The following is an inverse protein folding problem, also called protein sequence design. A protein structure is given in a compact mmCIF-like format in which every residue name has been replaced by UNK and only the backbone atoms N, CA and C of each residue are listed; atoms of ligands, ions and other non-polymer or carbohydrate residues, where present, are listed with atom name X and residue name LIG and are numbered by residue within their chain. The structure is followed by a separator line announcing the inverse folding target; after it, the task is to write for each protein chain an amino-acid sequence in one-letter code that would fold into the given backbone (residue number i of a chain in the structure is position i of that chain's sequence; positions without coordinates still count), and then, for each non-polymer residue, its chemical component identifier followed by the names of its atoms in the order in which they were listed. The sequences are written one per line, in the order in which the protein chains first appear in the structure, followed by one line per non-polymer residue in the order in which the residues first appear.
data_IF_593172797691
#
_entry.id   IF_593172797691
#
_cell.length_a   1.000
_cell.length_b   1.000
_cell.length_c   1.000
_cell.angle_alpha   90.00
_cell.angle_beta   90.00
_cell.angle_gamma   90.00
#
_symmetry.space_group_name_H-M   'P 1'
#
loop_
_entity.id
_entity.type
_entity.pdbx_description
1 polymer ?
#
# COMPACT_ATOMS: atom_id res chain seq x y z
N UNK A 1 -10.50 -0.77 4.36
CA UNK A 1 -9.14 -1.27 4.02
C UNK A 1 -8.29 -0.04 3.89
N UNK A 2 -7.18 -0.48 4.41
CA UNK A 2 -6.08 0.43 4.37
C UNK A 2 -5.27 0.83 2.95
N UNK A 3 -3.95 1.96 2.54
CA UNK A 3 -3.08 2.09 1.49
C UNK A 3 -2.22 0.59 1.92
N UNK A 4 -1.80 0.33 2.25
CA UNK A 4 -1.00 -0.47 2.88
C UNK A 4 -1.59 -2.20 3.58
N UNK A 5 -1.04 -3.40 3.69
CA UNK A 5 -1.33 -4.69 4.36
C UNK A 5 -0.42 -4.08 5.37
N UNK A 6 -0.74 -5.19 6.22
CA UNK A 6 0.02 -5.41 7.39
C UNK A 6 1.47 -6.81 6.71
N UNK A 7 1.69 -7.54 5.76
CA UNK A 7 2.85 -7.69 5.25
C UNK A 7 3.37 -6.45 4.83
N UNK A 8 2.56 -5.51 4.32
CA UNK A 8 3.91 -4.50 4.28
C UNK A 8 4.42 -3.52 5.37
N UNK A 9 3.90 -3.68 6.36
CA UNK A 9 4.46 -3.70 7.37
C UNK A 9 5.47 -4.01 7.97
N UNK A 10 5.25 -5.69 7.74
CA UNK A 10 6.25 -6.35 8.04
C UNK A 10 7.75 -6.45 7.68
N UNK A 11 7.35 -5.84 6.54
CA UNK A 11 8.43 -6.16 5.18
C UNK A 11 9.35 -4.89 5.97
N UNK A 12 8.58 -3.73 5.61
CA UNK A 12 9.48 -2.27 6.18
C UNK A 12 10.26 -2.76 7.58
N UNK A 13 9.22 -2.99 8.33
CA UNK A 13 9.85 -3.32 9.96
C UNK A 13 11.30 -4.30 9.78
N UNK A 14 11.04 -5.62 8.93
CA UNK A 14 11.83 -6.55 8.68
C UNK A 14 13.15 -6.01 7.99
N UNK A 15 13.02 -5.03 7.10
CA UNK A 15 14.03 -4.53 6.43
C UNK A 15 15.35 -3.82 6.96
N UNK A 16 14.45 -3.13 8.38
CA UNK A 16 15.49 -2.22 9.26
C UNK A 16 16.15 -3.04 10.05
N UNK A 17 15.26 -4.26 10.33
CA UNK A 17 16.37 -5.39 11.53
C UNK A 17 17.72 -6.01 10.66
N UNK A 18 17.08 -6.45 9.26
CA UNK A 18 18.39 -6.97 8.65
C UNK A 18 19.38 -5.83 8.49
N UNK A 19 19.62 -4.38 8.32
CA UNK A 19 20.19 -3.62 8.15
C UNK A 19 20.95 -3.48 9.59
N UNK A 20 20.24 -3.56 10.90
CA UNK A 20 21.62 -3.24 11.82
C UNK A 20 21.81 -4.29 12.45
N UNK A 21 21.56 -5.66 11.63
CA UNK A 21 22.15 -7.27 12.52
C UNK A 21 23.30 -7.37 11.38
N UNK A 22 24.24 -6.02 10.48
CA UNK A 22 25.10 -6.90 9.31
C UNK A 22 26.49 -6.32 10.75
N UNK A 23 26.48 -5.89 11.87
CA UNK A 23 27.37 -6.21 12.93
C UNK A 23 27.52 -6.90 14.08
N UNK A 24 26.14 -7.33 14.62
CA UNK A 24 26.78 -9.13 15.46
C UNK A 24 25.13 -10.14 15.48
N UNK A 25 25.44 -11.27 14.76
CA UNK A 25 24.92 -11.96 14.57
C UNK A 25 24.38 -12.68 16.36
N UNK A 26 25.01 -12.80 17.19
CA UNK A 26 25.07 -13.55 17.92
C UNK A 26 23.93 -12.68 19.28
N UNK A 27 23.90 -11.41 19.20
CA UNK A 27 23.19 -10.24 20.58
C UNK A 27 21.79 -10.43 19.98
N UNK A 28 21.21 -10.69 18.87
CA UNK A 28 19.82 -10.67 18.65
C UNK A 28 19.39 -12.06 18.27
N UNK A 29 18.10 -12.12 19.19
CA UNK A 29 17.69 -13.30 18.99
C UNK A 29 16.63 -13.07 18.16
N UNK A 30 16.06 -13.97 17.36
CA UNK A 30 15.76 -14.30 16.09
C UNK A 30 14.59 -12.90 15.68
N UNK A 31 14.38 -12.65 14.24
CA UNK A 31 13.94 -11.61 14.30
C UNK A 31 12.07 -12.02 14.33
N UNK A 32 11.64 -12.68 14.63
CA UNK A 32 10.04 -13.43 15.28
C UNK A 32 10.17 -12.64 16.53
N UNK A 33 10.90 -12.47 17.29
CA UNK A 33 10.50 -12.29 18.56
C UNK A 33 10.87 -10.63 19.08
N UNK A 34 10.98 -9.73 17.74
CA UNK A 34 10.76 -8.39 17.82
C UNK A 34 9.44 -7.64 17.69
N UNK A 35 8.81 -8.47 16.59
CA UNK A 35 7.36 -7.74 16.41
C UNK A 35 6.78 -8.68 16.09
N UNK A 36 5.58 -9.70 16.58
CA UNK A 36 4.98 -10.52 15.72
C UNK A 36 3.64 -9.66 16.27
N UNK A 37 3.11 -10.10 14.83
CA UNK A 37 1.60 -9.29 14.66
C UNK A 37 0.80 -10.56 14.46
N UNK A 38 -0.20 -10.87 15.32
CA UNK A 38 -1.15 -11.76 15.14
C UNK A 38 -2.01 -11.97 16.52
N UNK A 39 -2.96 -13.01 16.03
CA UNK A 39 -4.06 -12.94 17.37
C UNK A 39 -3.74 -13.64 18.29
N UNK A 40 -2.08 -13.89 19.04
CA UNK A 40 -2.13 -14.90 19.71
C UNK A 40 -1.80 -13.67 21.33
N UNK A 41 -1.86 -14.61 22.21
CA UNK A 41 -2.26 -14.21 24.21
C UNK A 41 -0.89 -13.42 24.31
N UNK A 42 0.33 -13.33 23.82
CA UNK A 42 1.10 -13.02 24.41
C UNK A 42 1.57 -11.68 24.57
N UNK A 43 2.46 -11.64 25.38
CA UNK A 43 2.16 -9.59 25.76
C UNK A 43 3.28 -8.79 24.73
N UNK A 44 3.81 -9.49 24.02
CA UNK A 44 4.76 -8.80 23.02
C UNK A 44 4.00 -9.05 21.63
N UNK A 45 2.72 -9.20 21.33
CA UNK A 45 2.30 -9.49 20.06
C UNK A 45 1.39 -8.06 19.64
N UNK A 46 1.71 -6.75 18.35
CA UNK A 46 0.88 -6.18 18.50
C UNK A 46 -0.48 -6.55 17.56
N UNK A 47 -1.38 -6.52 17.89
CA UNK A 47 -2.77 -7.23 17.35
C UNK A 47 -3.17 -6.49 16.53
N UNK A 48 -3.80 -7.41 15.51
CA UNK A 48 -4.23 -6.68 13.84
C UNK A 48 -4.84 -5.89 13.80
N UNK A 49 -5.64 -5.74 14.41
CA UNK A 49 -6.60 -4.41 14.97
C UNK A 49 -6.27 -3.14 15.43
N UNK A 50 -5.12 -3.31 15.73
CA UNK A 50 -3.70 -2.34 16.09
C UNK A 50 -3.47 -2.21 15.01
N UNK A 51 -2.47 -2.62 14.11
CA UNK A 51 -1.83 -2.77 12.98
C UNK A 51 -2.87 -1.79 12.19
N UNK A 52 -4.24 -2.69 12.11
CA UNK A 52 -4.95 -1.47 10.88
C UNK A 52 -5.53 0.02 10.97
N UNK A 53 -5.56 0.31 12.96
CA UNK A 53 -5.64 1.56 13.09
C UNK A 53 -4.46 2.15 12.82
N UNK A 54 -3.72 2.09 12.79
CA UNK A 54 -2.32 2.46 12.32
C UNK A 54 -2.11 2.63 10.91
N UNK A 55 -2.75 2.04 10.15
CA UNK A 55 -2.75 2.19 8.63
C UNK A 55 -3.69 2.95 8.50
N UNK A 56 -5.01 3.22 8.82
CA UNK A 56 -5.80 3.87 8.57
C UNK A 56 -5.64 5.32 9.07
N UNK A 57 -5.22 5.54 10.10
CA UNK A 57 -3.89 7.34 10.87
C UNK A 57 -3.51 7.41 9.50
N UNK A 58 -2.25 6.62 9.30
CA UNK A 58 -1.44 7.15 8.75
C UNK A 58 -2.12 7.60 6.92
N UNK A 59 -2.59 6.90 6.60
CA UNK A 59 -3.74 7.00 5.24
C UNK A 59 -4.79 8.20 5.14
N UNK A 60 -5.14 8.75 6.60
CA UNK A 60 -5.94 9.88 6.92
C UNK A 60 -5.02 11.09 6.45
N UNK A 61 -3.75 11.10 7.36
CA UNK A 61 -2.58 11.85 7.08
C UNK A 61 -2.30 11.93 5.36
N UNK A 62 -2.22 10.88 4.79
CA UNK A 62 -1.76 11.24 3.59
C UNK A 62 -2.89 11.94 2.51
N UNK A 63 -4.07 11.54 2.94
CA UNK A 63 -5.18 12.26 1.87
C UNK A 63 -5.25 13.58 2.48
N UNK A 64 -4.92 13.90 3.58
CA UNK A 64 -5.27 15.22 4.11
C UNK A 64 -4.14 15.92 3.65
N UNK A 65 -2.67 15.45 3.36
CA UNK A 65 -1.57 16.43 2.58
C UNK A 65 -1.37 16.63 1.35
N UNK A 66 -1.73 15.17 0.48
CA UNK A 66 -2.22 15.28 -1.06
C UNK A 66 -3.51 15.51 -1.35
N UNK A 67 -4.33 16.10 -0.98
CA UNK A 67 -5.99 16.88 -0.97
C UNK A 67 -5.85 17.59 -2.05
N UNK A 68 -4.76 18.40 -2.06
CA UNK A 68 -4.51 19.62 -2.62
C UNK A 68 -4.18 19.27 -4.31
N UNK A 69 -4.12 18.12 -4.08
CA UNK A 69 -3.27 18.16 -5.66
C UNK A 69 -4.23 17.19 -6.40
N UNK A 70 -4.84 15.80 -5.74
CA UNK A 70 -5.34 14.79 -6.16
C UNK A 70 -6.86 14.68 -5.45
N UNK A 71 -7.73 13.75 -5.97
CA UNK A 71 -8.67 13.38 -5.37
C UNK A 71 -8.33 12.18 -4.61
N UNK A 72 -8.98 12.31 -2.94
CA UNK A 72 -8.67 11.44 -1.79
C UNK A 72 -9.97 11.65 -1.87
N UNK A 73 -10.19 9.83 -1.04
CA UNK A 73 -9.50 9.10 -0.69
C UNK A 73 -8.96 8.69 -2.27
N UNK A 74 -7.51 7.69 -2.92
CA UNK A 74 -6.89 7.36 -3.73
C UNK A 74 -7.69 5.86 -3.89
N UNK A 75 -7.79 5.58 -5.21
CA UNK A 75 -9.00 4.49 -5.93
C UNK A 75 -7.70 3.71 -6.15
N UNK A 76 -7.75 2.53 -6.11
CA UNK A 76 -7.37 0.98 -6.15
C UNK A 76 -7.26 0.85 -7.54
N UNK A 77 -6.39 0.23 -8.37
CA UNK A 77 -5.88 0.42 -9.50
C UNK A 77 -5.81 -1.06 -10.07
N UNK A 78 -6.29 -1.65 -11.20
CA UNK A 78 -6.12 -3.10 -11.50
C UNK A 78 -4.75 -2.84 -12.42
N UNK A 79 -3.71 -3.79 -11.63
CA UNK A 79 -2.01 -3.67 -11.76
C UNK A 79 -2.01 -5.20 -12.85
N UNK A 80 -2.43 -5.63 -12.76
CA UNK A 80 -2.12 -7.16 -13.67
C UNK A 80 -3.43 -7.70 -13.70
N UNK A 81 -4.07 -8.44 -14.94
CA UNK A 81 -5.26 -9.25 -15.39
C UNK A 81 -5.00 -10.48 -16.09
N UNK A 82 -5.54 -11.36 -15.71
CA UNK A 82 -5.41 -12.85 -16.30
C UNK A 82 -6.35 -13.76 -15.86
N UNK A 83 -6.39 -14.84 -16.46
CA UNK A 83 -7.80 -15.90 -16.18
C UNK A 83 -7.72 -16.88 -15.68
N UNK A 84 -8.41 -17.37 -15.19
CA UNK A 84 -9.23 -19.17 -14.71
C UNK A 84 -8.15 -19.94 -15.84
N UNK A 85 -6.98 -21.10 -15.34
CA UNK A 85 -6.76 -22.23 -15.95
C UNK A 85 -7.93 -23.05 -16.20
N UNK A 86 -8.20 -23.21 -14.82
CA UNK A 86 -9.42 -24.51 -14.44
C UNK A 86 -10.58 -23.57 -13.29
N UNK A 87 -11.77 -24.48 -13.70
CA UNK A 87 -12.76 -24.23 -12.42
C UNK A 87 -11.99 -24.42 -11.37
N UNK A 88 -12.96 -22.97 -10.90
CA UNK A 88 -12.59 -22.96 -8.96
C UNK A 88 -14.36 -23.19 -8.27
N UNK A 89 -13.97 -24.13 -7.81
CA UNK A 89 -15.12 -24.40 -6.85
C UNK A 89 -15.28 -23.37 -5.05
N UNK A 90 -16.82 -23.70 -4.97
CA UNK A 90 -16.90 -22.83 -3.38
C UNK A 90 -16.04 -23.94 -2.80
N UNK A 91 -15.51 -23.35 -1.52
CA UNK A 91 -14.72 -23.54 -0.64
C UNK A 91 -13.17 -24.21 -1.19
N UNK A 92 -13.15 -23.96 -2.34
CA UNK A 92 -11.21 -24.15 -2.49
C UNK A 92 -10.71 -22.91 -2.66
N UNK A 93 -9.73 -22.83 -1.88
CA UNK A 93 -8.85 -21.69 -1.49
C UNK A 93 -7.72 -21.35 -2.88
N UNK A 94 -7.80 -22.80 -3.54
CA UNK A 94 -6.32 -22.52 -4.52
C UNK A 94 -6.88 -22.12 -5.80
N UNK A 95 -6.15 -21.77 -6.42
CA UNK A 95 -6.46 -20.44 -7.66
C UNK A 95 -5.52 -20.65 -8.74
N UNK A 96 -5.55 -21.22 -9.72
CA UNK A 96 -4.30 -21.85 -10.93
C UNK A 96 -5.31 -20.84 -11.82
N UNK A 97 -4.09 -20.07 -12.53
CA UNK A 97 -4.16 -19.01 -13.46
C UNK A 97 -3.73 -19.71 -14.54
N UNK A 98 -3.98 -19.09 -16.43
CA UNK A 98 -3.20 -19.03 -17.10
C UNK A 98 -2.11 -18.11 -17.55
N UNK A 99 -1.63 -17.42 -17.07
CA UNK A 99 -0.48 -16.27 -17.01
C UNK A 99 0.11 -16.42 -15.94
N UNK A 100 1.38 -16.51 -15.55
CA UNK A 100 2.03 -16.26 -14.85
C UNK A 100 1.72 -14.73 -14.21
N UNK A 101 1.26 -15.01 -13.07
CA UNK A 101 1.00 -13.70 -12.10
C UNK A 101 2.11 -12.91 -11.25
N UNK A 102 2.29 -12.07 -11.08
CA UNK A 102 3.29 -11.12 -9.97
C UNK A 102 3.04 -10.94 -8.79
N UNK A 103 2.12 -11.83 -8.30
CA UNK A 103 1.39 -11.75 -6.91
C UNK A 103 2.62 -12.34 -5.45
N UNK A 104 2.31 -11.48 -4.42
CA UNK A 104 2.92 -11.72 -3.25
C UNK A 104 2.19 -11.80 -2.04
N UNK A 105 2.12 -12.25 -1.30
CA UNK A 105 1.63 -12.86 -0.10
C UNK A 105 0.89 -11.84 0.66
N UNK A 106 -0.22 -11.18 0.61
CA UNK A 106 -1.05 -9.87 1.12
C UNK A 106 -1.31 -8.91 0.33
N UNK A 107 -1.31 -9.75 -1.10
CA UNK A 107 -1.91 -9.22 -2.57
C UNK A 107 -3.28 -9.16 -2.39
N UNK A 108 -4.47 -8.23 -2.94
CA UNK A 108 -5.46 -8.55 -3.14
C UNK A 108 -5.82 -8.79 -4.70
N UNK A 109 -6.61 -9.61 -4.69
CA UNK A 109 -7.34 -10.17 -5.98
C UNK A 109 -9.01 -10.28 -5.96
N UNK A 110 -9.55 -9.89 -6.92
CA UNK A 110 -10.93 -10.53 -7.81
C UNK A 110 -10.54 -10.91 -8.56
N UNK A 111 -12.06 -12.02 -8.30
CA UNK A 111 -12.39 -12.87 -9.03
C UNK A 111 -13.63 -12.03 -10.12
N UNK A 112 -13.85 -12.66 -11.26
CA UNK A 112 -14.66 -11.78 -11.81
C UNK A 112 -15.17 -12.87 -13.10
N UNK A 113 -16.68 -13.36 -12.79
CA UNK A 113 -17.04 -14.55 -13.95
C UNK A 113 -18.56 -14.68 -13.33
N UNK A 114 -19.07 -14.85 -14.78
CA UNK A 114 -20.77 -14.84 -14.55
C UNK A 114 -21.62 -14.13 -14.01
N UNK A 115 -21.33 -12.90 -13.60
CA UNK A 115 -21.87 -11.62 -13.51
C UNK A 115 -21.93 -12.13 -11.88
N UNK A 116 -20.76 -12.54 -11.16
CA UNK A 116 -20.36 -12.27 -9.60
C UNK A 116 -18.91 -11.92 -9.91
N UNK A 117 -18.49 -11.22 -8.62
CA UNK A 117 -17.55 -10.12 -8.23
C UNK A 117 -17.09 -10.97 -6.75
N UNK A 118 -15.38 -11.23 -6.32
CA UNK A 118 -15.46 -11.82 -5.29
C UNK A 118 -13.59 -11.50 -4.81
N UNK A 119 -13.42 -11.21 -4.32
CA UNK A 119 -12.28 -10.14 -3.08
C UNK A 119 -11.31 -11.04 -2.30
N UNK A 120 -10.42 -11.33 -2.91
CA UNK A 120 -9.63 -12.45 -1.97
C UNK A 120 -8.46 -11.60 -1.36
N UNK A 121 -7.51 -12.47 -0.35
CA UNK A 121 -6.10 -11.92 -0.32
C UNK A 121 -5.13 -13.30 -0.35
N UNK A 122 -4.30 -13.03 -0.55
CA UNK A 122 -3.39 -13.89 -1.04
C UNK A 122 -2.72 -14.43 0.07
N UNK A 123 -3.00 -15.72 0.54
CA UNK A 123 -2.21 -16.37 1.60
C UNK A 123 -1.00 -16.94 1.27
N UNK A 124 -1.25 -17.79 0.38
CA UNK A 124 0.43 -18.20 -0.13
C UNK A 124 0.38 -18.22 -1.75
N UNK A 125 1.77 -17.90 -2.05
CA UNK A 125 1.96 -18.02 -3.94
C UNK A 125 2.83 -19.45 -3.68
N UNK A 126 1.86 -20.72 -4.19
CA UNK A 126 3.08 -21.70 -4.80
C UNK A 126 3.59 -21.87 -5.89
N UNK A 127 3.41 -21.43 -7.11
CA UNK A 127 3.94 -20.63 -8.04
C UNK A 127 3.64 -19.70 -8.62
N UNK A 128 4.15 -19.41 -9.75
CA UNK A 128 4.04 -18.00 -10.58
C UNK A 128 2.33 -18.02 -10.92
N UNK A 129 1.92 -19.70 -11.15
CA UNK A 129 0.41 -19.49 -11.98
C UNK A 129 -0.46 -20.61 -10.56
N UNK A 130 0.06 -20.24 -9.36
CA UNK A 130 -0.88 -21.07 -8.28
C UNK A 130 -1.03 -20.45 -6.73
N UNK A 131 -2.10 -19.98 -6.57
CA UNK A 131 -1.66 -19.45 -5.38
C UNK A 131 -2.94 -19.72 -4.37
N UNK A 132 -2.85 -19.58 -3.07
CA UNK A 132 -4.32 -19.88 -2.17
C UNK A 132 -4.23 -18.33 -1.51
N UNK A 133 -5.46 -18.56 -1.71
CA UNK A 133 -6.76 -17.28 -0.54
C UNK A 133 -6.53 -17.53 0.93
N UNK A 134 -6.37 -16.71 1.35
CA UNK A 134 -7.00 -16.53 3.23
C UNK A 134 -8.06 -16.83 3.60
N UNK A 135 -8.90 -16.87 2.70
CA UNK A 135 -10.34 -17.38 2.73
C UNK A 135 -10.61 -17.92 1.88
N UNK A 136 -11.94 -19.20 2.26
CA UNK A 136 -12.38 -19.72 0.91
C UNK A 136 -13.16 -19.26 0.23
N UNK A 137 -13.43 -19.39 -0.64
CA UNK A 137 -13.98 -18.80 -2.24
C UNK A 137 -15.55 -19.54 -2.14
N UNK A 138 -16.30 -18.06 -1.60
CA UNK A 138 -18.03 -18.57 -1.56
C UNK A 138 -18.34 -18.69 -3.06
N UNK A 139 -18.15 -18.70 -4.38
CA UNK A 139 -18.96 -18.80 -5.49
C UNK A 139 -18.05 -19.54 -6.49
N UNK A 140 -18.83 -20.30 -6.86
CA UNK A 140 -17.95 -21.21 -7.95
C UNK A 140 -17.65 -19.97 -9.34
N UNK A 141 -16.53 -20.09 -9.96
CA UNK A 141 -15.84 -19.55 -11.15
C UNK A 141 -15.27 -20.79 -12.17
N UNK A 142 -15.95 -20.19 -13.25
CA UNK A 142 -15.63 -21.12 -14.64
C UNK A 142 -14.14 -20.87 -14.97
N UNK A 143 -13.51 -21.72 -15.88
CA UNK A 143 -12.82 -21.74 -16.43
C UNK A 143 -12.80 -20.50 -17.32
N UNK A 144 -11.63 -19.50 -17.62
CA UNK A 144 -11.64 -18.54 -18.24
C UNK A 144 -12.35 -17.09 -17.40
N UNK A 145 -12.72 -17.27 -16.48
CA UNK A 145 -13.09 -15.85 -15.37
C UNK A 145 -11.89 -15.53 -15.08
N UNK A 146 -12.10 -14.01 -15.06
CA UNK A 146 -11.01 -13.35 -14.76
C UNK A 146 -10.26 -12.80 -13.94
N UNK A 147 -9.18 -12.92 -13.19
CA UNK A 147 -8.37 -12.73 -12.36
C UNK A 147 -7.63 -11.08 -12.35
N UNK A 148 -8.18 -9.86 -11.58
CA UNK A 148 -7.55 -8.97 -11.58
C UNK A 148 -6.94 -8.96 -10.31
N UNK A 149 -5.71 -8.31 -10.08
CA UNK A 149 -4.79 -7.92 -8.99
C UNK A 149 -5.01 -6.72 -8.77
N UNK A 150 -5.34 -5.81 -7.73
CA UNK A 150 -5.81 -4.56 -7.48
C UNK A 150 -4.78 -4.34 -6.26
N UNK A 151 -4.32 -3.12 -6.52
CA UNK A 151 -3.16 -2.25 -5.14
C UNK A 151 -3.62 -0.60 -5.58
N UNK A 152 -3.86 -0.16 -4.67
CA UNK A 152 -3.22 0.93 -4.41
C UNK A 152 -1.90 1.63 -5.40
N UNK A 153 -1.81 2.93 -5.78
CA UNK A 153 -0.62 3.15 -6.38
C UNK A 153 0.44 2.43 -5.60
N UNK A 154 2.11 2.55 -5.84
CA UNK A 154 2.86 1.90 -5.47
C UNK A 154 3.44 3.00 -4.05
N UNK A 155 3.55 4.35 -4.62
CA UNK A 155 4.38 5.27 -3.88
C UNK A 155 3.39 5.67 -2.94
N UNK A 156 1.78 5.23 -3.05
CA UNK A 156 1.05 6.03 -1.80
C UNK A 156 0.95 4.50 -0.97
N UNK A 157 0.90 3.27 -1.22
CA UNK A 157 1.17 2.18 -0.28
C UNK A 157 2.94 1.67 0.87
N UNK A 158 3.64 2.65 -0.50
CA UNK A 158 4.79 2.55 0.65
C UNK A 158 4.80 4.11 1.65
N UNK A 159 4.29 4.70 1.36
CA UNK A 159 4.37 5.98 2.08
C UNK A 159 3.45 5.73 3.51
N UNK A 160 2.19 4.99 3.18
CA UNK A 160 1.24 4.75 4.41
C UNK A 160 1.99 3.44 5.05
N UNK A 161 2.57 2.40 4.70
CA UNK A 161 3.31 1.29 5.28
C UNK A 161 4.36 1.80 6.32
N UNK A 162 5.04 2.98 5.88
CA UNK A 162 6.73 3.88 6.46
C UNK A 162 5.69 4.52 7.75
N UNK A 163 5.05 5.11 7.45
CA UNK A 163 4.25 6.15 8.32
C UNK A 163 3.49 5.07 9.59
N UNK A 164 2.84 3.98 9.49
CA UNK A 164 2.18 2.80 10.24
C UNK A 164 3.27 2.22 11.07
N UNK A 165 4.83 2.16 9.97
CA UNK A 165 5.48 1.49 10.59
C UNK A 165 6.48 1.89 11.54
N UNK A 166 6.24 3.11 11.24
CA UNK A 166 7.21 4.58 12.36
C UNK A 166 6.15 4.77 13.55
N UNK A 167 5.32 4.83 13.58
CA UNK A 167 4.21 4.85 14.75
C UNK A 167 4.09 3.75 15.48
N UNK A 168 3.94 2.56 14.89
CA UNK A 168 4.18 1.06 15.59
C UNK A 168 5.22 1.27 16.28
N UNK A 169 6.63 1.95 15.27
CA UNK A 169 7.72 1.51 16.24
C UNK A 169 7.83 2.02 17.70
N UNK A 170 7.45 3.48 17.38
CA UNK A 170 8.24 4.32 18.54
C UNK A 170 6.92 3.97 19.17
N UNK A 171 5.41 3.58 19.26
CA UNK A 171 5.01 3.04 20.05
C UNK A 171 4.95 1.83 21.37
N UNK A 172 5.88 0.97 20.68
CA UNK A 172 6.19 -0.25 21.24
C UNK A 172 7.55 -0.57 21.20
N UNK A 173 8.34 0.02 20.67
CA UNK A 173 10.00 -0.09 21.11
C UNK A 173 10.85 1.49 21.74
N UNK A 174 10.22 2.46 21.33
CA UNK A 174 10.93 3.93 21.45
C UNK A 174 10.98 3.61 23.44
N UNK A 175 10.11 2.97 24.21
CA UNK A 175 9.88 3.83 25.50
C UNK A 175 10.53 3.31 26.82
N UNK A 176 11.71 1.79 26.10
CA UNK A 176 12.62 1.04 27.63
C UNK A 176 14.32 1.03 27.08
N UNK A 177 14.38 0.91 25.90
CA UNK A 177 16.02 0.57 26.59
C UNK A 177 17.13 1.23 25.18
N UNK A 178 16.86 2.04 24.27
CA UNK A 178 17.78 1.63 23.19
C UNK A 178 17.31 3.63 22.20
N UNK A 179 18.29 4.52 22.27
CA UNK A 179 18.22 5.93 22.38
C UNK A 179 18.45 5.57 20.65
N UNK A 180 18.39 4.15 19.84
CA UNK A 180 18.77 4.53 18.34
C UNK A 180 17.24 3.43 18.11
N UNK A 181 16.16 3.28 18.75
CA UNK A 181 15.08 2.82 18.15
C UNK A 181 14.30 3.93 18.09
N UNK A 182 14.22 5.29 18.61
CA UNK A 182 13.69 6.25 18.29
C UNK A 182 14.13 7.26 16.84
N UNK A 183 15.42 7.23 16.46
CA UNK A 183 15.86 7.36 15.65
C UNK A 183 15.47 6.76 13.89
N UNK A 184 15.24 5.05 14.47
CA UNK A 184 14.38 4.37 12.91
C UNK A 184 13.15 5.21 12.68
N UNK A 185 12.33 4.82 13.52
CA UNK A 185 10.98 5.77 13.61
C UNK A 185 11.15 7.49 12.66
N UNK A 186 12.10 8.33 13.31
CA UNK A 186 12.52 9.43 12.71
C UNK A 186 12.71 9.12 11.34
N UNK A 187 13.34 8.56 11.07
CA UNK A 187 14.01 8.30 9.50
C UNK A 187 12.85 7.90 8.50
N UNK A 188 11.92 6.53 9.19
CA UNK A 188 10.60 6.24 8.21
C UNK A 188 9.69 6.85 8.30
N UNK A 189 9.53 8.22 9.09
CA UNK A 189 8.74 9.19 8.96
C UNK A 189 9.83 10.48 8.08
N UNK A 190 10.91 10.39 8.02
CA UNK A 190 11.60 11.79 6.92
C UNK A 190 11.27 10.74 5.59
N UNK A 191 11.79 9.52 5.46
CA UNK A 191 11.25 8.63 3.79
C UNK A 191 10.38 9.07 3.76
N UNK A 192 8.88 8.94 4.28
CA UNK A 192 7.67 8.87 3.82
C UNK A 192 6.93 10.59 3.45
N UNK A 193 7.84 11.31 4.27
CA UNK A 193 7.71 12.58 4.41
C UNK A 193 8.25 13.52 3.03
N UNK A 194 9.63 12.53 2.56
CA UNK A 194 10.11 12.78 1.37
C UNK A 194 9.59 12.54 -0.09
N UNK A 195 9.10 11.21 0.39
CA UNK A 195 8.18 10.79 -1.03
C UNK A 195 6.85 11.46 -1.15
N UNK A 196 6.36 11.98 -0.17
CA UNK A 196 5.12 13.17 -0.47
C UNK A 196 5.38 14.14 -0.46
N UNK A 197 7.12 14.93 -0.30
CA UNK A 197 7.04 15.87 -0.96
C UNK A 197 7.69 15.33 -2.39
N UNK A 198 7.85 15.23 -2.94
CA UNK A 198 8.57 14.17 -4.54
C UNK A 198 6.93 14.31 -5.09
N UNK A 199 6.47 13.86 -4.37
CA UNK A 199 4.43 13.93 -5.39
C UNK A 199 3.95 15.03 -5.26
N UNK A 200 4.27 16.01 -4.19
CA UNK A 200 3.69 17.95 -4.21
C UNK A 200 4.39 18.17 -5.31
N UNK A 201 5.51 18.31 -5.13
CA UNK A 201 6.67 18.73 -6.29
C UNK A 201 5.91 18.26 -7.59
N UNK A 202 5.63 17.02 -8.09
CA UNK A 202 5.33 16.65 -9.21
C UNK A 202 6.44 15.47 -9.83
N UNK A 203 7.64 15.88 -8.76
CA UNK A 203 8.41 14.62 -9.55
C UNK A 203 8.18 13.00 -9.60
N UNK A 204 7.33 12.95 -8.80
CA UNK A 204 6.80 12.05 -8.65
C UNK A 204 5.41 11.75 -8.85
N UNK A 205 4.45 11.14 -9.90
CA UNK A 205 3.33 10.85 -10.79
C UNK A 205 2.69 10.10 -10.03
N UNK A 206 0.98 9.80 -9.69
CA UNK A 206 0.38 8.81 -9.30
C UNK A 206 -0.43 8.69 -10.35
N UNK A 207 0.11 7.64 -11.29
CA UNK A 207 -0.53 7.39 -12.53
C UNK A 207 -1.79 6.48 -11.91
N UNK A 208 -3.24 6.65 -12.71
CA UNK A 208 -4.29 6.14 -13.08
C UNK A 208 -5.38 7.41 -11.85
N UNK A 209 -4.69 8.04 -11.21
CA UNK A 209 -5.33 8.71 -9.77
C UNK A 209 -5.74 10.27 -10.57
N UNK A 210 -6.57 10.85 -10.50
CA UNK A 210 -7.43 11.82 -10.55
C UNK A 210 -6.72 13.43 -9.58
N UNK A 211 -6.01 13.72 -10.70
CA UNK A 211 -5.19 15.27 -10.28
C UNK A 211 -6.31 16.46 -10.74
N UNK A 212 -6.63 16.73 -9.52
CA UNK A 212 -7.53 18.30 -9.18
C UNK A 212 -6.83 19.31 -9.86
N UNK A 213 -5.41 19.60 -10.00
CA UNK A 213 -4.70 20.56 -10.03
C UNK A 213 -4.31 21.30 -8.76
N UNK A 214 -3.12 21.90 -8.97
CA UNK A 214 -2.65 22.99 -7.63
C UNK A 214 -4.12 24.34 -8.11
N UNK A 215 -4.90 24.54 -7.00
CA UNK A 215 -5.61 25.71 -6.56
C UNK A 215 -4.74 27.27 -6.63
N UNK A 216 -4.41 27.45 -7.37
CA UNK A 216 -3.65 28.72 -7.15
C UNK A 216 -4.56 30.06 -6.93
N UNK A 217 -4.72 30.32 -5.39
CA UNK A 217 -5.38 31.76 -5.63
C UNK A 217 -4.66 32.72 -5.93
N UNK A 218 -3.37 32.85 -6.57
CA UNK A 218 -2.85 34.34 -7.83
C UNK A 218 -2.93 33.93 -8.35
N UNK A 219 -3.79 34.80 -9.34
CA UNK A 219 -3.53 34.80 -10.74
C UNK A 219 -2.17 34.78 -11.52
N UNK A 220 -1.31 35.37 -11.16
CA UNK A 220 0.13 35.28 -11.48
C UNK A 220 0.88 34.33 -11.43
N UNK A 221 0.10 33.01 -10.90
CA UNK A 221 1.07 32.33 -10.89
C UNK A 221 1.52 31.13 -12.02
N UNK A 222 2.42 31.26 -12.31
CA UNK A 222 3.44 30.16 -13.61
C UNK A 222 3.26 28.76 -13.10
N UNK A 223 3.31 27.88 -13.44
CA UNK A 223 3.06 26.45 -13.65
C UNK A 223 4.95 25.98 -13.36
N UNK A 224 5.28 25.36 -13.32
CA UNK A 224 7.51 24.63 -13.16
C UNK A 224 7.47 24.71 -14.63
N UNK A 225 7.02 24.98 -15.65
CA UNK A 225 6.85 25.10 -17.32
C UNK A 225 6.76 26.56 -17.76
N UNK A 226 6.05 27.70 -16.67
CA UNK A 226 5.92 28.92 -16.98
C UNK A 226 4.83 28.99 -18.16
N UNK A 227 3.72 28.05 -18.07
CA UNK A 227 2.58 28.37 -18.69
C UNK A 227 1.59 28.66 -17.10
N UNK A 228 0.99 29.67 -17.46
CA UNK A 228 -0.07 30.33 -16.83
C UNK A 228 -1.09 28.97 -15.80
N UNK A 229 -1.47 29.07 -14.56
CA UNK A 229 -1.82 28.12 -14.15
C UNK A 229 -3.52 28.06 -14.66
N UNK A 230 -4.53 27.01 -14.49
CA UNK A 230 -5.09 26.28 -15.24
C UNK A 230 -6.55 27.05 -15.53
N UNK A 231 -6.56 28.23 -14.38
CA UNK A 231 -7.36 29.28 -14.39
C UNK A 231 -7.42 30.60 -15.34
N UNK A 232 -6.26 30.90 -15.20
CA UNK A 232 -5.83 31.49 -16.60
C UNK A 232 -5.70 30.94 -18.02
N UNK A 233 -5.07 29.93 -18.33
CA UNK A 233 -5.69 29.03 -19.28
C UNK A 233 -7.49 29.35 -19.84
N UNK A 234 -8.37 28.90 -18.95
CA UNK A 234 -9.12 28.72 -19.29
C UNK A 234 -10.21 29.80 -19.90
N UNK A 235 -9.68 31.18 -19.19
CA UNK A 235 -9.86 32.80 -19.58
C UNK A 235 -9.43 33.19 -20.87
N UNK A 236 -8.21 32.47 -21.28
CA UNK A 236 -7.70 33.20 -23.03
C UNK A 236 -8.26 31.81 -23.30
N UNK A 237 -8.39 30.98 -23.39
CA UNK A 237 -9.32 30.04 -24.68
C UNK A 237 -11.03 30.62 -24.53
N UNK A 238 -11.47 31.84 -23.68
CA UNK A 238 -12.49 32.03 -23.95
C UNK A 238 -12.55 33.47 -24.76
N UNK A 239 -11.39 34.24 -25.35
CA UNK A 239 -10.93 35.02 -25.82
C UNK A 239 -11.04 34.94 -27.14
N UNK A 240 -10.79 33.62 -27.78
CA UNK A 240 -10.14 33.12 -28.91
C UNK A 240 -11.12 32.62 -29.74
N UNK A 241 -12.45 32.85 -29.16
CA UNK A 241 -14.06 32.31 -30.03
C UNK A 241 -14.43 34.10 -30.30
#
# INVERSE_FOLDING_TARGET
MGYSSIQDIENVIAQALTSATASSPDEFGTLSNLINIGNSLDSNLVSTSTVDYYILMADREIDAMLSELYNTPFCELANFETVLYSDVYEYNPYIVTEKACPLAVGDEVILLGAGQEERHTINEVISSMVFSTEEEIGFYFEADSRVVRVSYPDPIRFISARKAAATIYDKYFSSEASPNTSKFGEYLRKLAFDDINSILNGTTILHGQHRIGRRFYNSNAVDQYGLPSGAAMSMEMRQIK
#
